data_IF_888357818177
#
_entry.id   IF_888357818177
#
_cell.length_a   1.000
_cell.length_b   1.000
_cell.length_c   1.000
_cell.angle_alpha   90.00
_cell.angle_beta   90.00
_cell.angle_gamma   90.00
#
_symmetry.space_group_name_H-M   'P 1'
#
loop_
_entity.id
_entity.type
_entity.pdbx_description
1 polymer ?
#
# COMPACT_ATOMS: atom_id res chain seq x y z
N UNK A 1 15.68 14.24 -10.65
CA UNK A 1 17.58 15.12 -11.86
C UNK A 1 18.36 13.73 -12.04
N UNK A 2 19.60 13.60 -13.54
CA UNK A 2 19.98 12.45 -13.41
C UNK A 2 20.96 12.55 -11.97
N UNK A 3 21.24 10.81 -11.90
CA UNK A 3 22.63 10.91 -10.87
C UNK A 3 23.61 11.14 -11.40
N UNK A 4 25.01 10.95 -10.71
CA UNK A 4 26.32 11.16 -10.92
C UNK A 4 26.66 10.32 -12.20
N UNK A 5 26.15 8.67 -11.62
CA UNK A 5 26.71 7.83 -12.00
C UNK A 5 25.83 6.21 -11.72
N UNK A 6 24.91 6.07 -12.31
CA UNK A 6 23.31 5.30 -12.48
C UNK A 6 23.88 3.65 -12.44
N UNK A 7 24.91 3.09 -12.09
CA UNK A 7 25.69 1.79 -12.30
C UNK A 7 26.46 1.85 -10.49
N UNK A 8 26.93 2.98 -9.90
CA UNK A 8 27.43 3.16 -8.90
C UNK A 8 26.59 3.44 -7.26
N UNK A 9 26.33 2.03 -6.91
CA UNK A 9 25.37 1.59 -5.55
C UNK A 9 26.14 1.90 -4.73
N UNK A 10 27.38 2.51 -4.38
CA UNK A 10 28.61 2.08 -3.22
C UNK A 10 27.70 3.12 -2.28
N UNK A 11 27.38 2.79 -1.01
CA UNK A 11 27.32 3.94 -0.03
C UNK A 11 28.45 4.40 0.50
N UNK A 12 28.11 6.10 0.38
CA UNK A 12 28.91 7.05 0.87
C UNK A 12 28.15 7.78 2.32
N UNK A 13 29.07 7.29 3.18
CA UNK A 13 28.58 8.33 4.62
C UNK A 13 28.68 9.86 4.56
N UNK A 14 28.17 10.66 4.75
CA UNK A 14 27.03 11.89 4.62
C UNK A 14 27.23 12.49 6.07
N UNK A 15 27.71 13.21 7.06
CA UNK A 15 27.12 13.82 8.00
C UNK A 15 27.17 15.24 8.07
N UNK A 16 25.73 15.54 8.10
CA UNK A 16 25.44 17.01 7.80
C UNK A 16 25.74 17.37 9.61
N UNK A 17 25.95 18.43 9.82
CA UNK A 17 25.54 19.08 11.17
C UNK A 17 24.92 19.75 11.85
N UNK A 18 24.43 20.30 12.79
CA UNK A 18 23.41 21.49 13.30
C UNK A 18 23.83 22.21 12.71
N UNK A 19 22.45 23.03 12.08
CA UNK A 19 23.15 24.10 12.20
C UNK A 19 23.17 24.87 10.42
N UNK A 20 24.32 23.44 9.84
CA UNK A 20 24.45 23.48 8.73
C UNK A 20 24.00 24.73 7.32
N UNK A 21 24.11 25.27 6.71
CA UNK A 21 23.45 25.73 5.46
C UNK A 21 23.25 25.36 4.40
N UNK A 22 22.67 25.47 3.33
CA UNK A 22 22.57 25.03 1.94
C UNK A 22 23.62 24.78 1.64
N UNK A 23 24.59 25.84 1.57
CA UNK A 23 25.82 25.81 0.47
C UNK A 23 26.95 25.07 1.19
N UNK A 24 26.99 24.74 3.12
CA UNK A 24 27.35 23.80 2.76
C UNK A 24 27.18 22.24 3.27
N UNK A 25 26.02 22.32 2.87
CA UNK A 25 25.47 20.65 2.39
C UNK A 25 25.99 20.43 1.23
N UNK A 26 25.41 21.46 -0.03
CA UNK A 26 25.74 20.79 -1.14
C UNK A 26 27.33 21.03 -1.83
N UNK A 27 28.11 22.05 -0.61
CA UNK A 27 29.51 21.78 -0.99
C UNK A 27 30.48 20.22 -0.19
N UNK A 28 29.39 20.07 0.88
CA UNK A 28 29.60 18.21 1.04
C UNK A 28 29.57 17.21 0.22
N UNK A 29 28.10 17.40 -0.45
CA UNK A 29 27.54 16.75 -1.34
C UNK A 29 28.36 16.74 -3.36
N UNK A 30 29.15 17.70 -3.38
CA UNK A 30 29.67 18.12 -4.38
C UNK A 30 31.00 17.64 -4.30
N UNK A 31 31.82 17.73 -2.89
CA UNK A 31 33.16 16.82 -2.31
C UNK A 31 33.14 15.52 -2.66
N UNK A 32 32.15 14.87 -2.40
CA UNK A 32 31.68 13.65 -2.00
C UNK A 32 31.39 13.00 -3.41
N UNK A 33 30.96 13.99 -4.12
CA UNK A 33 30.94 13.45 -5.41
C UNK A 33 29.05 12.38 -5.71
N UNK A 34 28.80 13.18 -4.71
CA UNK A 34 27.39 13.00 -5.27
C UNK A 34 26.32 13.41 -5.66
N UNK A 35 26.79 15.28 -6.00
CA UNK A 35 26.08 15.55 -6.78
C UNK A 35 27.21 16.31 -7.77
N UNK A 36 26.91 16.44 -9.32
CA UNK A 36 27.54 17.09 -10.38
C UNK A 36 28.23 18.52 -10.14
N UNK A 37 26.99 19.57 -9.59
CA UNK A 37 27.08 20.38 -9.91
C UNK A 37 26.37 21.60 -8.30
N UNK A 38 27.10 22.09 -7.30
CA UNK A 38 26.70 22.42 -6.20
C UNK A 38 26.03 23.70 -6.27
N UNK A 39 25.81 24.83 -7.43
CA UNK A 39 25.17 25.49 -7.63
C UNK A 39 23.78 25.16 -8.25
N UNK A 40 23.32 24.32 -9.26
CA UNK A 40 22.75 23.64 -9.49
C UNK A 40 21.63 23.05 -8.66
N UNK A 41 22.24 22.22 -7.64
CA UNK A 41 21.82 21.87 -6.53
C UNK A 41 20.99 22.60 -5.72
N UNK A 42 21.83 23.87 -5.34
CA UNK A 42 21.20 25.33 -4.30
C UNK A 42 19.73 25.58 -4.73
N UNK A 43 20.22 25.51 -6.58
CA UNK A 43 18.61 26.46 -7.37
C UNK A 43 17.80 25.60 -7.14
N UNK A 44 17.97 24.18 -7.08
CA UNK A 44 17.04 23.07 -7.17
C UNK A 44 16.08 23.13 -5.70
N UNK A 45 17.08 23.35 -4.68
CA UNK A 45 16.34 23.03 -3.57
C UNK A 45 15.85 23.95 -3.37
N UNK A 46 16.40 25.46 -3.68
CA UNK A 46 15.94 26.88 -3.12
C UNK A 46 14.54 26.73 -4.00
N UNK A 47 14.57 26.26 -5.43
CA UNK A 47 13.14 26.52 -6.06
C UNK A 47 11.92 25.49 -5.67
N UNK A 48 12.48 24.39 -4.86
CA UNK A 48 11.27 23.24 -5.05
C UNK A 48 10.96 23.49 -3.28
N UNK A 49 11.27 24.98 -2.46
CA UNK A 49 10.57 25.19 -0.88
C UNK A 49 11.17 23.75 0.00
N UNK A 50 12.05 23.22 -0.30
CA UNK A 50 12.35 21.94 0.61
C UNK A 50 13.88 22.45 1.13
N UNK A 51 14.58 23.79 1.33
CA UNK A 51 15.06 24.13 2.20
C UNK A 51 15.69 24.17 3.15
N UNK A 52 14.20 24.52 3.59
CA UNK A 52 13.52 24.46 5.34
C UNK A 52 13.64 22.67 5.96
N UNK A 53 13.84 22.19 4.79
CA UNK A 53 13.09 20.49 5.14
C UNK A 53 14.70 20.10 5.60
N UNK A 54 15.82 20.18 5.33
CA UNK A 54 16.98 19.56 5.35
C UNK A 54 17.34 19.54 6.61
N UNK A 55 17.65 18.11 7.10
CA UNK A 55 18.03 17.97 8.15
C UNK A 55 19.35 17.42 8.92
N UNK A 56 19.66 17.85 10.05
CA UNK A 56 21.16 17.32 10.48
C UNK A 56 20.62 15.93 11.03
N UNK A 57 22.06 15.15 10.53
CA UNK A 57 22.18 13.90 10.73
C UNK A 57 23.48 12.75 10.24
N UNK A 58 23.61 11.87 9.83
CA UNK A 58 24.59 10.86 9.48
C UNK A 58 23.75 10.45 8.23
N UNK A 59 23.57 9.94 6.95
CA UNK A 59 23.12 9.62 6.03
C UNK A 59 24.03 8.68 4.96
N UNK A 60 23.46 7.45 4.57
CA UNK A 60 24.27 6.67 3.32
C UNK A 60 23.32 7.21 2.52
N UNK A 61 24.42 8.01 1.07
CA UNK A 61 24.10 7.79 0.50
C UNK A 61 24.75 7.11 -1.14
N UNK A 62 24.57 7.02 -2.70
CA UNK A 62 24.93 6.84 -3.32
C UNK A 62 24.92 7.94 -4.48
N UNK A 63 26.40 7.31 -5.55
CA UNK A 63 26.46 8.03 -6.71
C UNK A 63 24.87 8.11 -7.69
N UNK A 64 24.13 6.86 -7.55
CA UNK A 64 23.28 6.16 -8.67
C UNK A 64 21.83 7.30 -8.19
N UNK A 65 21.88 7.74 -6.73
CA UNK A 65 21.25 8.64 -6.27
C UNK A 65 20.47 9.78 -6.80
N UNK A 66 19.23 9.87 -7.75
CA UNK A 66 18.91 11.18 -8.05
C UNK A 66 19.41 13.01 -7.25
N UNK A 67 19.40 13.45 -7.60
CA UNK A 67 18.86 14.82 -6.52
C UNK A 67 17.54 15.09 -5.92
N UNK A 68 16.88 14.01 -6.25
CA UNK A 68 14.76 14.09 -5.69
C UNK A 68 15.34 12.98 -4.65
N UNK A 69 16.17 12.01 -4.51
CA UNK A 69 16.74 10.96 -3.65
C UNK A 69 17.05 11.77 -2.92
N UNK A 70 18.26 12.34 -3.16
CA UNK A 70 19.12 13.30 -2.14
C UNK A 70 18.33 14.51 -1.02
N UNK A 71 17.71 14.80 -1.94
CA UNK A 71 17.01 15.77 -0.89
C UNK A 71 15.93 15.23 -0.30
N UNK A 72 15.55 14.40 -0.66
CA UNK A 72 14.29 13.39 -0.03
C UNK A 72 14.74 12.91 1.12
N UNK A 73 16.15 12.51 1.05
CA UNK A 73 16.50 11.22 2.48
C UNK A 73 17.15 12.21 4.20
N UNK A 74 17.66 13.30 2.46
CA UNK A 74 18.52 14.36 3.63
C UNK A 74 17.08 15.10 4.36
N UNK A 75 15.94 15.42 3.99
CA UNK A 75 14.63 16.18 4.68
C UNK A 75 14.62 15.04 5.28
N UNK A 76 14.27 13.82 5.66
CA UNK A 76 13.78 12.83 6.67
C UNK A 76 14.74 12.99 7.96
N UNK A 77 16.05 12.52 7.56
CA UNK A 77 16.69 12.57 8.99
C UNK A 77 17.95 11.17 8.80
N UNK A 78 18.25 10.64 9.34
CA UNK A 78 19.02 9.52 9.80
C UNK A 78 18.61 8.08 9.84
N UNK A 79 17.03 8.43 10.01
CA UNK A 79 16.65 7.06 9.31
C UNK A 79 16.45 7.06 7.91
N UNK A 80 16.88 6.83 7.20
CA UNK A 80 16.08 6.23 5.92
C UNK A 80 14.47 5.75 6.07
N UNK A 81 13.99 6.37 5.10
CA UNK A 81 12.34 6.26 4.98
C UNK A 81 12.18 5.20 6.27
N UNK A 82 11.73 5.89 7.45
CA UNK A 82 11.30 4.72 8.76
C UNK A 82 10.52 3.81 7.62
N UNK A 83 10.43 2.51 8.09
CA UNK A 83 9.63 1.45 7.48
C UNK A 83 8.96 1.46 8.86
N UNK A 84 7.81 0.84 8.88
CA UNK A 84 6.73 0.05 9.47
C UNK A 84 6.16 -1.06 9.24
N UNK A 85 6.14 -2.32 10.07
CA UNK A 85 5.59 -3.49 9.78
C UNK A 85 4.13 -3.31 10.50
N UNK A 86 2.77 -3.51 9.52
CA UNK A 86 1.97 -3.71 10.03
C UNK A 86 1.05 -5.18 9.68
N UNK A 87 0.46 -6.01 10.79
CA UNK A 87 -0.08 -7.12 10.40
C UNK A 87 -1.72 -7.08 10.62
N UNK A 88 -2.44 -7.08 8.93
CA UNK A 88 -3.34 -7.09 8.56
C UNK A 88 -3.88 -8.48 8.71
N UNK A 89 -5.08 -9.05 9.56
CA UNK A 89 -5.66 -9.82 10.52
C UNK A 89 -6.51 -10.58 9.50
N UNK A 90 -6.99 -11.95 9.00
CA UNK A 90 -8.09 -11.91 8.12
C UNK A 90 -9.18 -11.78 9.01
N UNK A 91 -10.82 -12.04 8.67
CA UNK A 91 -12.17 -11.80 8.93
C UNK A 91 -12.39 -10.16 9.57
N UNK A 92 -11.10 -9.32 9.51
CA UNK A 92 -11.38 -7.86 9.59
C UNK A 92 -11.86 -6.95 8.66
N UNK A 93 -12.41 -6.64 9.21
CA UNK A 93 -13.01 -5.19 7.87
C UNK A 93 -12.26 -3.83 7.59
N UNK A 94 -12.47 -3.27 6.46
CA UNK A 94 -11.83 -2.45 5.86
C UNK A 94 -11.20 -1.12 7.11
N UNK A 95 -12.54 -0.63 8.03
CA UNK A 95 -12.17 0.21 9.22
C UNK A 95 -10.77 -0.25 10.12
N UNK A 96 -11.44 -1.12 10.20
CA UNK A 96 -10.29 -2.08 12.14
C UNK A 96 -8.91 -1.38 10.85
N UNK A 97 -8.24 -1.98 9.49
CA UNK A 97 -6.85 -2.23 8.79
C UNK A 97 -6.62 -0.73 8.71
N UNK A 98 -7.95 -0.11 8.34
CA UNK A 98 -7.43 1.44 8.64
C UNK A 98 -6.89 1.76 10.09
N UNK A 99 -7.13 1.24 10.79
CA UNK A 99 -7.37 2.02 12.64
C UNK A 99 -5.75 1.04 13.00
N UNK A 100 -5.56 -0.19 12.43
CA UNK A 100 -3.84 -1.06 12.33
C UNK A 100 -3.11 -0.28 11.95
N UNK A 101 -3.19 0.43 10.94
CA UNK A 101 -2.50 0.94 10.06
C UNK A 101 -2.13 2.35 10.26
N UNK A 102 -2.70 3.31 11.20
CA UNK A 102 -2.66 4.14 12.17
C UNK A 102 -1.39 4.00 13.38
N UNK A 103 -2.61 2.82 13.99
CA UNK A 103 -1.63 2.67 15.51
C UNK A 103 -0.28 1.71 15.01
N UNK A 104 0.11 1.37 13.88
CA UNK A 104 0.84 1.35 13.32
C UNK A 104 2.33 2.30 12.74
N UNK A 105 1.89 3.23 13.37
CA UNK A 105 2.68 4.49 12.69
C UNK A 105 2.66 5.20 10.95
N UNK A 106 2.00 3.99 10.13
CA UNK A 106 2.21 3.86 8.74
C UNK A 106 1.03 5.37 8.01
N UNK A 107 -0.06 5.40 8.69
CA UNK A 107 -0.63 6.78 8.34
C UNK A 107 -1.10 7.43 9.55
N UNK A 108 -1.28 8.87 9.38
CA UNK A 108 -1.64 9.68 10.80
C UNK A 108 -2.86 9.89 10.95
N UNK A 109 -3.83 9.13 9.52
CA UNK A 109 -5.19 9.36 10.04
C UNK A 109 -5.59 8.35 9.17
N UNK A 110 -6.75 7.69 9.47
CA UNK A 110 -7.52 6.93 8.52
C UNK A 110 -8.35 6.84 7.66
N UNK A 111 -8.50 8.53 7.70
CA UNK A 111 -9.70 8.59 6.61
C UNK A 111 -9.34 8.89 4.90
N UNK A 112 -7.77 9.14 4.69
CA UNK A 112 -7.61 8.92 3.26
C UNK A 112 -6.89 7.39 3.09
N UNK A 113 -7.05 6.50 3.81
CA UNK A 113 -6.71 5.16 3.79
C UNK A 113 -8.54 4.51 3.11
N UNK A 114 -9.36 5.34 3.97
CA UNK A 114 -10.81 4.84 3.64
C UNK A 114 -11.22 5.28 2.80
N UNK A 115 -10.88 6.53 1.75
CA UNK A 115 -11.56 7.19 1.17
C UNK A 115 -10.96 6.70 -0.57
N UNK A 116 -9.80 5.94 -0.64
CA UNK A 116 -8.84 5.01 -1.59
C UNK A 116 -9.76 3.82 -1.25
N UNK A 117 -10.05 3.30 0.01
CA UNK A 117 -10.46 1.79 -0.69
C UNK A 117 -12.25 2.15 -0.31
N UNK A 118 -12.74 3.12 -0.22
CA UNK A 118 -14.78 3.70 -0.54
C UNK A 118 -14.46 3.86 -2.27
N UNK A 119 -13.60 4.13 -2.87
CA UNK A 119 -13.80 4.79 -4.43
C UNK A 119 -13.45 4.10 -5.30
N UNK A 120 -11.65 3.31 -4.78
CA UNK A 120 -10.35 2.72 -5.67
C UNK A 120 -9.89 3.47 -6.78
N UNK A 121 -9.70 4.58 -6.21
CA UNK A 121 -9.73 6.27 -6.92
C UNK A 121 -8.23 5.97 -6.40
N UNK A 122 -7.10 6.20 -7.51
CA UNK A 122 -6.05 6.26 -7.60
C UNK A 122 -5.12 4.79 -7.64
N UNK A 123 -5.99 4.19 -7.38
CA UNK A 123 -5.28 2.12 -7.80
C UNK A 123 -5.37 1.98 -8.91
N UNK A 124 -4.31 1.13 -9.27
CA UNK A 124 -4.45 0.70 -10.42
C UNK A 124 -4.98 -0.89 -10.90
N UNK A 125 -6.26 -0.92 -10.82
CA UNK A 125 -7.07 -2.62 -10.79
C UNK A 125 -6.32 -2.79 -12.43
N UNK A 126 -5.83 -3.83 -12.23
CA UNK A 126 -5.69 -5.35 -13.78
C UNK A 126 -6.37 -6.36 -13.76
N UNK A 127 -7.33 -6.58 -12.66
CA UNK A 127 -8.11 -7.69 -12.60
C UNK A 127 -9.34 -7.56 -13.35
N UNK A 128 -9.84 -7.67 -14.22
CA UNK A 128 -10.89 -7.56 -15.28
C UNK A 128 -12.37 -7.65 -14.45
N UNK A 129 -12.71 -8.93 -14.10
CA UNK A 129 -13.66 -9.10 -12.69
C UNK A 129 -14.21 -8.18 -11.77
N UNK A 130 -12.45 -7.84 -11.22
CA UNK A 130 -12.70 -6.70 -10.20
C UNK A 130 -13.18 -5.28 -10.63
N UNK A 131 -12.30 -5.15 -11.96
CA UNK A 131 -12.77 -3.69 -12.27
C UNK A 131 -14.77 -3.86 -12.74
N UNK A 132 -15.17 -4.46 -12.94
CA UNK A 132 -16.49 -4.90 -13.53
C UNK A 132 -17.46 -5.02 -12.20
N UNK A 133 -16.91 -5.15 -10.98
CA UNK A 133 -17.75 -5.46 -9.62
C UNK A 133 -17.13 -3.47 -9.11
N UNK A 134 -16.21 -3.33 -9.44
CA UNK A 134 -16.28 -1.42 -9.22
C UNK A 134 -16.92 -0.87 -10.09
N UNK A 135 -17.22 -1.14 -10.78
CA UNK A 135 -18.09 -0.35 -12.01
C UNK A 135 -19.46 -0.48 -12.23
N UNK A 136 -19.73 -1.71 -11.72
CA UNK A 136 -20.93 -2.18 -10.75
C UNK A 136 -21.45 -1.37 -9.58
N UNK A 137 -20.84 -1.39 -8.69
CA UNK A 137 -20.83 -1.14 -7.49
C UNK A 137 -21.24 0.29 -7.76
N UNK A 138 -20.61 1.28 -8.49
CA UNK A 138 -20.71 2.87 -8.43
C UNK A 138 -22.12 3.02 -8.78
N UNK A 139 -22.49 1.86 -9.61
CA UNK A 139 -24.19 2.57 -10.45
C UNK A 139 -25.04 1.79 -9.43
N UNK A 140 -24.72 1.34 -8.25
CA UNK A 140 -25.88 0.60 -7.88
C UNK A 140 -26.99 1.55 -7.08
N UNK A 141 -27.73 0.98 -6.88
CA UNK A 141 -29.27 1.80 -6.13
C UNK A 141 -28.62 1.60 -5.07
N UNK A 142 -28.09 0.51 -3.85
CA UNK A 142 -27.09 0.24 -2.83
C UNK A 142 -26.15 0.24 -2.91
N UNK A 143 -25.10 1.06 -2.94
CA UNK A 143 -23.89 1.04 -2.94
C UNK A 143 -22.70 0.20 -1.68
N UNK A 144 -22.00 -0.77 -2.51
CA UNK A 144 -21.17 -1.17 -0.93
C UNK A 144 -20.60 0.04 -0.55
N UNK A 145 -20.00 0.00 1.31
CA UNK A 145 -19.46 0.78 1.92
C UNK A 145 -17.91 1.31 1.43
N UNK A 146 -17.79 -0.03 1.10
CA UNK A 146 -16.68 0.62 0.12
C UNK A 146 -16.26 -0.97 -0.70
N UNK A 147 -15.73 -0.32 -1.75
CA UNK A 147 -15.80 -1.00 -2.80
C UNK A 147 -14.69 -2.17 -2.88
N UNK A 148 -13.82 -1.93 -2.59
CA UNK A 148 -12.55 -2.84 -2.19
C UNK A 148 -12.78 -3.70 -0.80
N UNK A 149 -13.82 -3.83 -0.64
CA UNK A 149 -14.05 -4.46 0.64
C UNK A 149 -14.02 -5.55 0.21
N UNK A 150 -13.30 -6.80 1.00
CA UNK A 150 -13.31 -7.98 1.01
C UNK A 150 -11.79 -8.92 0.04
N UNK A 151 -11.27 -7.15 -1.12
CA UNK A 151 -10.27 -7.65 -1.96
C UNK A 151 -8.76 -6.85 -1.34
N UNK A 152 -8.59 -5.83 -0.30
CA UNK A 152 -7.56 -5.73 0.60
C UNK A 152 -6.92 -7.28 1.22
N UNK A 153 -6.27 -7.54 0.44
CA UNK A 153 -5.87 -8.97 1.47
C UNK A 153 -5.10 -9.08 2.59
N UNK A 154 -5.27 -9.69 3.55
CA UNK A 154 -5.06 -9.54 4.91
C UNK A 154 -3.72 -10.20 4.78
N UNK A 155 -2.48 -9.73 5.03
CA UNK A 155 -1.13 -9.84 5.28
C UNK A 155 -0.25 -9.06 6.32
N UNK A 156 0.83 -9.73 6.09
CA UNK A 156 1.91 -8.52 7.02
C UNK A 156 2.52 -8.04 5.61
N UNK A 157 2.38 -6.69 5.91
CA UNK A 157 2.84 -5.81 5.25
C UNK A 157 3.92 -4.77 5.83
N UNK A 158 4.86 -4.25 4.57
CA UNK A 158 6.15 -3.50 5.49
C UNK A 158 5.99 -2.00 4.46
N UNK A 159 6.28 -1.03 5.41
CA UNK A 159 6.13 0.47 4.26
C UNK A 159 6.83 1.09 5.06
N UNK A 160 6.50 2.27 3.96
CA UNK A 160 7.23 3.55 5.13
C UNK A 160 6.62 4.55 5.32
N UNK A 161 6.62 4.85 6.32
CA UNK A 161 5.64 5.69 7.42
C UNK A 161 5.27 6.94 6.72
N UNK A 162 5.51 7.40 5.15
CA UNK A 162 4.92 8.22 4.94
C UNK A 162 4.58 7.60 3.16
N UNK A 163 4.21 6.21 2.99
CA UNK A 163 3.72 5.70 2.22
C UNK A 163 2.07 6.25 1.67
N UNK A 164 1.59 7.02 1.24
CA UNK A 164 0.21 7.41 0.83
C UNK A 164 -0.57 6.07 0.19
N UNK A 165 -1.74 6.83 1.09
CA UNK A 165 -2.67 5.56 1.09
C UNK A 165 -2.68 4.94 0.02
N UNK A 166 -2.65 5.10 -1.22
CA UNK A 166 -2.96 4.24 -2.46
C UNK A 166 -1.89 4.13 -2.34
N UNK A 167 -0.96 3.70 -2.25
CA UNK A 167 0.71 2.81 -2.26
C UNK A 167 0.07 1.88 -1.15
N UNK A 168 -0.75 1.85 -0.40
CA UNK A 168 -0.59 1.29 0.94
C UNK A 168 -2.02 0.19 0.49
N UNK A 169 -2.92 0.73 -0.47
CA UNK A 169 -4.30 -0.09 -1.14
C UNK A 169 -3.99 -0.67 -2.22
N UNK A 170 -2.66 -0.12 -3.37
CA UNK A 170 -2.56 -1.05 -4.44
C UNK A 170 -1.26 -2.36 -4.29
N UNK A 171 -1.04 -2.08 -2.84
CA UNK A 171 -0.01 -3.27 -2.78
C UNK A 171 -0.65 -4.78 -1.91
N UNK A 172 -2.03 -4.06 -1.22
CA UNK A 172 -3.34 -5.24 -0.73
C UNK A 172 -3.78 -5.52 -2.07
N UNK A 173 -3.68 -5.06 -3.10
CA UNK A 173 -4.94 -5.33 -4.06
C UNK A 173 -4.18 -6.01 -4.85
N UNK A 174 -2.81 -6.29 -5.15
CA UNK A 174 -1.40 -6.40 -6.09
C UNK A 174 -1.69 -7.99 -5.28
N UNK A 175 -1.69 -8.21 -3.92
CA UNK A 175 -1.66 -9.59 -3.01
C UNK A 175 -2.85 -10.18 -3.14
N UNK A 176 -3.83 -9.70 -3.79
CA UNK A 176 -5.29 -10.37 -3.77
C UNK A 176 -4.84 -10.71 -4.97
N UNK A 177 -4.79 -10.28 -6.25
CA UNK A 177 -4.71 -10.95 -7.24
C UNK A 177 -3.64 -12.24 -7.24
N UNK A 178 -2.22 -12.15 -6.57
CA UNK A 178 -1.26 -13.11 -6.14
C UNK A 178 -1.56 -14.48 -6.27
N UNK A 179 -2.65 -14.10 -4.85
CA UNK A 179 -3.75 -15.31 -4.03
C UNK A 179 -4.62 -15.70 -5.36
N UNK A 180 -5.43 -14.94 -5.68
CA UNK A 180 -6.43 -15.11 -6.37
C UNK A 180 -6.34 -15.59 -8.11
N UNK A 181 -5.35 -16.08 -8.01
CA UNK A 181 -4.32 -16.82 -9.25
C UNK A 181 -5.10 -17.30 -10.19
N UNK A 182 -4.91 -17.86 -11.27
CA UNK A 182 -5.69 -18.68 -12.32
C UNK A 182 -6.37 -20.12 -11.74
N UNK A 183 -6.03 -20.70 -10.79
CA UNK A 183 -6.39 -21.69 -10.51
C UNK A 183 -7.70 -21.75 -9.68
N UNK A 184 -7.38 -20.93 -8.98
CA UNK A 184 -9.29 -20.05 -8.30
C UNK A 184 -9.97 -19.40 -9.11
N UNK A 185 -9.50 -18.68 -10.15
CA UNK A 185 -10.22 -18.50 -11.27
C UNK A 185 -10.83 -19.38 -12.36
N UNK A 186 -10.18 -20.38 -12.80
CA UNK A 186 -10.83 -21.30 -13.36
C UNK A 186 -11.51 -22.37 -12.55
N UNK A 187 -11.65 -22.55 -11.31
CA UNK A 187 -12.42 -23.39 -10.35
C UNK A 187 -13.69 -22.47 -10.09
N UNK A 188 -13.51 -21.22 -9.61
CA UNK A 188 -14.92 -20.46 -10.08
C UNK A 188 -15.91 -20.22 -11.31
N UNK A 189 -15.27 -20.11 -12.31
CA UNK A 189 -16.21 -20.83 -13.54
C UNK A 189 -16.27 -22.10 -13.72
N UNK A 190 -15.64 -23.27 -13.16
CA UNK A 190 -16.19 -24.55 -13.29
C UNK A 190 -17.32 -24.54 -12.04
N UNK A 191 -17.43 -23.55 -11.23
CA UNK A 191 -18.72 -24.01 -10.13
C UNK A 191 -19.90 -22.79 -10.56
N UNK A 192 -19.29 -22.14 -11.81
CA UNK A 192 -20.33 -21.12 -12.73
C UNK A 192 -20.40 -19.76 -11.52
N UNK A 193 -19.26 -19.78 -10.97
CA UNK A 193 -19.72 -18.01 -9.87
C UNK A 193 -18.56 -17.05 -10.16
N UNK A 194 -18.71 -16.16 -9.74
CA UNK A 194 -17.48 -15.14 -10.07
C UNK A 194 -16.82 -15.04 -9.19
N UNK A 195 -15.54 -14.25 -9.34
CA UNK A 195 -14.92 -13.63 -7.96
C UNK A 195 -15.61 -12.98 -6.56
N UNK A 196 -16.40 -12.07 -7.53
CA UNK A 196 -17.40 -11.32 -5.79
C UNK A 196 -18.39 -12.49 -5.26
N UNK A 197 -18.76 -13.46 -6.10
CA UNK A 197 -19.68 -14.59 -5.25
C UNK A 197 -18.68 -15.08 -4.51
N UNK A 198 -17.45 -15.34 -4.64
CA UNK A 198 -16.41 -16.21 -3.94
C UNK A 198 -15.77 -15.48 -3.06
N UNK A 199 -15.65 -14.41 -3.16
CA UNK A 199 -15.07 -13.42 -2.03
C UNK A 199 -16.19 -13.41 -1.43
N UNK A 200 -17.42 -13.21 -1.24
CA UNK A 200 -18.61 -12.80 -0.52
C UNK A 200 -18.95 -14.59 0.45
N UNK A 201 -18.97 -15.43 -0.65
CA UNK A 201 -19.12 -16.80 0.35
C UNK A 201 -17.59 -17.49 1.49
N UNK A 202 -16.62 -16.64 0.72
CA UNK A 202 -15.46 -16.68 1.97
C UNK A 202 -15.77 -15.84 3.10
N UNK A 203 -16.14 -14.94 2.57
CA UNK A 203 -16.96 -13.31 4.06
C UNK A 203 -17.21 -14.38 5.04
N UNK A 204 -18.28 -14.64 4.17
CA UNK A 204 -19.42 -15.43 5.41
C UNK A 204 -18.51 -16.56 6.01
N UNK A 205 -17.89 -17.10 5.66
CA UNK A 205 -17.29 -18.28 6.15
C UNK A 205 -16.78 -18.35 7.05
N UNK A 206 -15.44 -17.43 7.19
CA UNK A 206 -14.54 -16.46 7.72
C UNK A 206 -15.20 -15.99 8.97
N UNK A 207 -16.71 -15.26 9.24
CA UNK A 207 -17.04 -14.71 10.16
C UNK A 207 -18.03 -15.99 11.46
N UNK A 208 -18.27 -17.10 10.29
CA UNK A 208 -19.18 -18.22 10.81
C UNK A 208 -18.33 -18.99 11.50
N UNK A 209 -17.14 -19.55 11.45
CA UNK A 209 -16.40 -20.60 11.65
C UNK A 209 -15.18 -20.39 11.60
N UNK A 210 -13.97 -21.66 12.09
CA UNK A 210 -12.76 -21.36 12.48
C UNK A 210 -12.01 -22.06 10.85
N UNK A 211 -10.47 -21.96 10.77
CA UNK A 211 -10.32 -22.90 9.68
C UNK A 211 -10.46 -24.43 9.44
N UNK A 212 -10.30 -24.90 10.55
CA UNK A 212 -10.89 -26.45 10.69
C UNK A 212 -11.89 -26.83 10.08
N UNK A 213 -13.18 -26.17 10.29
CA UNK A 213 -14.24 -26.07 9.96
C UNK A 213 -14.69 -25.79 8.46
N UNK A 214 -13.97 -24.72 7.89
CA UNK A 214 -14.13 -24.03 6.42
C UNK A 214 -14.70 -25.39 5.70
N UNK A 215 -14.09 -26.48 4.81
CA UNK A 215 -14.34 -27.03 4.31
C UNK A 215 -15.84 -27.59 4.79
N UNK A 216 -16.19 -27.99 6.01
CA UNK A 216 -17.34 -28.26 6.09
C UNK A 216 -18.55 -27.20 5.83
N UNK A 217 -18.42 -25.77 6.16
CA UNK A 217 -19.48 -25.04 6.33
C UNK A 217 -19.35 -24.56 4.71
N UNK A 218 -18.29 -24.70 3.80
CA UNK A 218 -18.28 -24.27 2.68
C UNK A 218 -19.28 -25.36 1.93
N UNK A 219 -19.25 -26.78 1.81
CA UNK A 219 -20.10 -27.49 1.65
C UNK A 219 -21.51 -27.45 1.92
N UNK A 220 -22.10 -26.64 3.27
CA UNK A 220 -23.51 -26.34 3.45
C UNK A 220 -23.84 -25.19 2.58
N UNK A 221 -22.93 -24.10 2.48
CA UNK A 221 -23.47 -23.02 1.81
C UNK A 221 -23.59 -23.35 0.21
N UNK A 222 -22.66 -24.44 -0.57
CA UNK A 222 -23.08 -24.56 -1.81
C UNK A 222 -23.91 -25.45 -1.90
N UNK A 223 -24.46 -26.43 -1.34
CA UNK A 223 -25.79 -27.33 -0.94
C UNK A 223 -26.94 -26.12 -1.10
N UNK A 224 -26.90 -25.15 -0.27
CA UNK A 224 -27.72 -23.95 0.15
C UNK A 224 -28.11 -23.23 -1.42
N UNK A 225 -27.19 -22.87 -1.55
CA UNK A 225 -26.84 -21.90 -2.88
C UNK A 225 -27.31 -23.15 -4.22
N UNK A 226 -27.43 -24.04 -4.32
CA UNK A 226 -27.90 -24.65 -5.32
C UNK A 226 -29.00 -25.32 -5.10
N UNK A 227 -29.88 -25.21 -4.05
CA UNK A 227 -31.20 -25.69 -3.69
C UNK A 227 -32.00 -24.42 -3.41
N UNK A 228 -31.38 -22.98 -4.20
CA UNK A 228 -31.94 -21.61 -4.16
C UNK A 228 -32.48 -21.27 -2.43
N UNK A 229 -32.20 -22.17 -1.61
CA UNK A 229 -32.55 -21.67 -0.02
C UNK A 229 -31.64 -20.39 0.31
N UNK A 230 -32.19 -19.51 1.52
CA UNK A 230 -31.53 -19.02 2.47
C UNK A 230 -30.38 -18.88 2.72
N UNK A 231 -29.36 -18.22 2.79
CA UNK A 231 -27.96 -19.14 3.84
C UNK A 231 -28.31 -18.39 4.81
N UNK A 232 -29.17 -17.78 5.91
CA UNK A 232 -29.71 -17.46 6.85
C UNK A 232 -27.86 -17.92 7.94
N UNK A 233 -27.33 -17.29 7.54
CA UNK A 233 -25.92 -16.53 8.46
C UNK A 233 -26.29 -15.69 9.48
N UNK A 234 -25.87 -15.71 10.45
CA UNK A 234 -25.67 -14.74 11.37
C UNK A 234 -25.14 -13.38 10.96
N UNK A 235 -24.10 -13.51 10.33
CA UNK A 235 -22.82 -12.71 9.82
C UNK A 235 -23.45 -12.03 8.87
N UNK A 236 -24.68 -12.40 7.76
CA UNK A 236 -25.77 -11.46 7.27
C UNK A 236 -26.62 -10.76 7.52
N UNK A 237 -26.87 -10.39 8.97
CA UNK A 237 -28.12 -9.67 9.41
C UNK A 237 -27.54 -8.73 10.03
#
# INVERSE_FOLDING_TARGET
MAPVDEDDHTAVEVTIARGSSLSAIADLLEEKELVRNKQFFKLYTDFSDKTSKLRAGTYQLSKSMTYDDIIYTISRGMDGPISGTVVLVEGMTTPVFAKDLVTAGLQAEDTAYLAVARTAEGVRITNEEMQEVIAFDAQAAEKRLFVLEGYLFPDTYEFYTDAEAGTIVQRQVDRFNEVFNDIYKNRAAELGMTMDDIVTIASIIEKEAKAPQFKQLSSVVHNRLREGMRLQMDSTQ
#
